data_IF_969513540437
#
_entry.id   IF_969513540437
#
_cell.length_a   1.000
_cell.length_b   1.000
_cell.length_c   1.000
_cell.angle_alpha   90.00
_cell.angle_beta   90.00
_cell.angle_gamma   90.00
#
_symmetry.space_group_name_H-M   'P 1'
#
loop_
_entity.id
_entity.type
_entity.pdbx_description
1 polymer ?
#
# COMPACT_ATOMS: atom_id res chain seq x y z
N UNK A 1 -15.69 -27.48 43.02
CA UNK A 1 -15.75 -27.80 41.75
C UNK A 1 -16.79 -27.28 40.81
N UNK A 2 -16.90 -26.40 39.89
CA UNK A 2 -17.61 -26.39 38.62
C UNK A 2 -17.09 -25.70 37.31
N UNK A 3 -17.78 -26.72 36.74
CA UNK A 3 -17.12 -26.67 35.15
C UNK A 3 -17.70 -25.45 34.89
N UNK A 4 -16.18 -24.40 34.28
CA UNK A 4 -16.50 -23.79 33.56
C UNK A 4 -17.24 -23.97 31.61
N UNK A 5 -18.03 -24.66 31.78
CA UNK A 5 -18.75 -25.17 30.69
C UNK A 5 -18.87 -23.73 29.13
N UNK A 6 -17.85 -24.66 28.08
CA UNK A 6 -17.66 -23.67 26.78
C UNK A 6 -19.25 -23.50 25.98
N UNK A 7 -19.94 -22.81 26.70
CA UNK A 7 -21.56 -22.68 26.33
C UNK A 7 -21.31 -21.01 25.24
N UNK A 8 -21.95 -21.82 24.09
CA UNK A 8 -21.96 -20.69 22.81
C UNK A 8 -22.61 -19.84 23.36
N UNK A 9 -22.57 -18.75 22.89
CA UNK A 9 -23.23 -17.11 23.21
C UNK A 9 -24.55 -17.32 23.20
N UNK A 10 -25.61 -16.57 23.82
CA UNK A 10 -27.04 -15.92 23.71
C UNK A 10 -27.26 -15.54 22.19
N UNK A 11 -27.75 -15.52 21.52
CA UNK A 11 -28.43 -14.56 20.29
C UNK A 11 -28.34 -13.20 20.93
N UNK A 12 -29.22 -13.23 21.92
CA UNK A 12 -29.61 -11.82 22.71
C UNK A 12 -28.39 -10.75 22.78
N UNK A 13 -27.26 -11.87 22.95
CA UNK A 13 -26.18 -11.22 23.87
C UNK A 13 -25.27 -10.38 22.66
N UNK A 14 -25.31 -11.48 21.37
CA UNK A 14 -24.94 -10.95 20.10
C UNK A 14 -25.21 -9.86 19.06
N UNK A 15 -26.77 -9.28 19.53
CA UNK A 15 -27.26 -8.02 19.12
C UNK A 15 -27.18 -6.94 20.40
N UNK A 16 -26.81 -6.95 21.56
CA UNK A 16 -26.18 -6.10 22.45
C UNK A 16 -25.10 -5.57 21.87
N UNK A 17 -23.92 -6.55 21.53
CA UNK A 17 -22.83 -5.92 21.07
C UNK A 17 -22.83 -5.34 20.14
N UNK A 18 -23.65 -5.66 19.00
CA UNK A 18 -23.54 -5.53 17.29
C UNK A 18 -23.31 -4.02 16.89
N UNK A 19 -23.64 -2.87 17.74
CA UNK A 19 -23.71 -1.80 17.00
C UNK A 19 -21.96 -0.85 17.50
N UNK A 20 -21.60 -2.09 18.68
CA UNK A 20 -20.01 -1.75 19.14
C UNK A 20 -18.97 -2.09 18.16
N UNK A 21 -19.33 -3.29 17.38
CA UNK A 21 -18.80 -4.16 16.64
C UNK A 21 -18.70 -3.04 15.26
N UNK A 22 -20.15 -2.66 14.87
CA UNK A 22 -20.24 -2.44 13.40
C UNK A 22 -19.46 -0.70 13.50
N UNK A 23 -19.61 -0.37 14.65
CA UNK A 23 -18.29 1.16 14.86
C UNK A 23 -17.34 0.85 15.03
N UNK A 24 -16.55 -0.19 15.20
CA UNK A 24 -14.90 -0.46 14.76
C UNK A 24 -14.98 -0.99 13.86
N UNK A 25 -15.84 -1.41 13.29
CA UNK A 25 -15.32 -2.42 11.96
C UNK A 25 -15.48 -0.83 10.96
N UNK A 26 -16.18 0.13 10.93
CA UNK A 26 -16.63 1.42 9.95
C UNK A 26 -15.45 2.19 10.65
N UNK A 27 -14.89 2.11 11.93
CA UNK A 27 -13.76 3.13 11.79
C UNK A 27 -12.04 2.57 10.80
N UNK A 28 -12.39 1.27 10.88
CA UNK A 28 -11.39 0.78 9.97
C UNK A 28 -11.13 0.90 8.89
N UNK A 29 -12.69 0.77 7.92
CA UNK A 29 -12.52 1.44 6.87
C UNK A 29 -12.20 2.63 6.62
N UNK A 30 -12.39 3.47 7.56
CA UNK A 30 -11.83 4.94 7.41
C UNK A 30 -10.58 4.97 7.44
N UNK A 31 -10.11 4.38 8.09
CA UNK A 31 -8.35 4.38 8.14
C UNK A 31 -7.69 3.70 6.67
N UNK A 32 -8.66 2.41 6.41
CA UNK A 32 -7.52 2.54 5.59
C UNK A 32 -7.71 2.62 4.41
N UNK A 33 -9.19 3.86 3.78
CA UNK A 33 -9.71 5.19 2.95
C UNK A 33 -8.84 5.72 3.20
N UNK A 34 -8.35 6.35 4.49
CA UNK A 34 -7.07 7.49 4.60
C UNK A 34 -5.62 6.59 4.24
N UNK A 35 -5.43 5.44 4.87
CA UNK A 35 -4.10 5.23 4.18
C UNK A 35 -4.06 4.78 2.51
N UNK A 36 -5.44 4.49 2.47
CA UNK A 36 -5.57 4.02 0.67
C UNK A 36 -4.43 5.33 0.06
N UNK A 37 -3.79 5.04 -1.13
CA UNK A 37 -3.18 5.45 -2.12
C UNK A 37 -3.83 6.06 -3.39
N UNK A 38 -3.66 7.61 -3.27
CA UNK A 38 -4.36 8.17 -4.13
C UNK A 38 -4.60 7.52 -5.65
N UNK A 39 -5.47 7.58 -6.35
CA UNK A 39 -5.12 6.97 -7.92
C UNK A 39 -4.33 7.95 -8.86
N UNK A 40 -2.79 7.38 -9.14
CA UNK A 40 -1.80 7.39 -9.93
C UNK A 40 -2.11 7.56 -11.11
N UNK A 41 -3.09 6.77 -11.44
CA UNK A 41 -3.17 6.78 -12.81
C UNK A 41 -3.09 7.98 -13.91
N UNK A 42 -3.42 8.81 -13.81
CA UNK A 42 -3.74 10.29 -14.61
C UNK A 42 -2.74 10.84 -14.61
N UNK A 43 -1.41 10.68 -13.71
CA UNK A 43 -0.27 10.95 -13.44
C UNK A 43 0.30 10.46 -14.46
N UNK A 44 0.59 9.01 -14.10
CA UNK A 44 1.07 8.02 -15.18
C UNK A 44 0.67 8.31 -16.74
N UNK A 45 -0.59 8.67 -16.93
CA UNK A 45 -0.51 8.67 -18.31
C UNK A 45 0.01 9.73 -18.91
N UNK A 46 0.04 11.25 -17.95
CA UNK A 46 0.31 12.68 -18.31
C UNK A 46 1.82 12.30 -18.41
N UNK A 47 2.37 11.25 -17.58
CA UNK A 47 4.30 11.18 -18.10
C UNK A 47 4.32 10.86 -19.14
N UNK A 48 3.23 9.20 -19.31
CA UNK A 48 3.90 8.95 -20.55
C UNK A 48 3.55 9.15 -21.74
N UNK A 49 2.24 10.25 -21.99
CA UNK A 49 2.20 11.22 -23.18
C UNK A 49 3.18 11.95 -23.37
N UNK A 50 4.22 12.42 -22.26
CA UNK A 50 5.08 13.57 -22.37
C UNK A 50 6.20 13.12 -22.73
N UNK A 51 6.75 11.68 -22.18
CA UNK A 51 7.66 11.01 -22.53
C UNK A 51 8.42 11.18 -23.77
N UNK A 52 9.64 11.43 -23.90
CA UNK A 52 10.42 10.91 -25.43
C UNK A 52 10.85 9.52 -25.41
N UNK A 53 10.60 8.74 -26.82
CA UNK A 53 11.29 7.31 -27.11
C UNK A 53 12.58 7.24 -27.00
N UNK A 54 12.97 6.09 -25.56
CA UNK A 54 14.35 5.85 -24.84
C UNK A 54 14.39 6.72 -23.98
N UNK A 55 14.06 7.81 -23.38
CA UNK A 55 14.32 8.27 -22.33
C UNK A 55 14.33 7.46 -21.00
N UNK A 56 15.47 7.65 -20.28
CA UNK A 56 15.91 6.55 -19.32
C UNK A 56 15.99 5.61 -19.59
N UNK A 57 16.40 5.18 -21.42
CA UNK A 57 17.36 3.45 -21.24
C UNK A 57 18.31 3.17 -20.90
N UNK A 58 19.40 4.54 -21.11
CA UNK A 58 20.36 4.80 -20.36
C UNK A 58 20.97 4.08 -19.14
N UNK A 59 19.37 4.35 -18.24
CA UNK A 59 19.40 4.41 -16.61
C UNK A 59 19.12 2.51 -16.36
N UNK A 60 17.69 2.18 -16.86
CA UNK A 60 17.05 1.25 -17.04
C UNK A 60 17.64 0.32 -17.49
N UNK A 61 18.40 0.37 -18.79
CA UNK A 61 19.04 -0.82 -19.28
C UNK A 61 20.61 -0.80 -18.76
N UNK A 62 21.08 -0.25 -17.52
CA UNK A 62 22.81 -0.14 -17.64
C UNK A 62 22.53 -0.94 -16.47
N UNK A 63 24.02 -1.62 -15.76
CA UNK A 63 24.24 -2.39 -15.04
C UNK A 63 23.97 -1.99 -13.50
N UNK A 64 24.35 -0.45 -13.55
CA UNK A 64 24.34 -0.09 -11.81
C UNK A 64 22.25 -0.59 -11.50
N UNK A 65 21.45 -0.12 -12.16
CA UNK A 65 20.00 -0.40 -12.10
C UNK A 65 19.53 -1.89 -11.91
N UNK A 66 20.52 -2.81 -12.84
CA UNK A 66 20.24 -4.55 -12.82
C UNK A 66 20.97 -4.88 -11.76
N UNK A 67 21.75 -4.37 -11.73
CA UNK A 67 22.70 -4.68 -10.36
C UNK A 67 21.48 -4.62 -9.00
N UNK A 68 21.44 -2.94 -8.81
CA UNK A 68 20.53 -2.87 -7.50
C UNK A 68 19.16 -3.82 -7.42
N UNK A 69 18.53 -4.09 -8.53
CA UNK A 69 17.44 -4.88 -8.77
C UNK A 69 17.03 -5.81 -8.05
N UNK A 70 18.38 -6.67 -8.28
CA UNK A 70 18.78 -8.33 -8.22
C UNK A 70 18.86 -8.46 -7.29
N UNK A 71 20.23 -7.24 -6.23
CA UNK A 71 20.43 -7.65 -4.81
C UNK A 71 19.54 -7.04 -4.20
N UNK A 72 19.24 -7.48 -3.51
CA UNK A 72 18.03 -7.84 -1.67
C UNK A 72 18.94 -6.52 -0.67
N UNK A 73 18.38 -5.87 -0.39
CA UNK A 73 18.94 -4.99 0.30
C UNK A 73 20.12 -3.70 0.20
N UNK A 74 20.37 -3.74 -1.12
CA UNK A 74 20.94 -2.22 -1.71
C UNK A 74 20.05 -1.43 -1.81
N UNK A 75 20.96 -0.26 -1.76
CA UNK A 75 20.64 0.99 -2.23
C UNK A 75 21.14 1.63 -3.66
N UNK A 76 20.48 2.34 -4.30
CA UNK A 76 21.25 3.28 -5.67
C UNK A 76 20.41 4.34 -5.37
N UNK A 77 21.68 5.35 -5.30
CA UNK A 77 21.25 6.59 -5.59
C UNK A 77 21.32 7.57 -6.89
N UNK A 78 20.13 8.04 -7.45
CA UNK A 78 20.34 9.07 -8.64
C UNK A 78 20.66 9.99 -8.44
N UNK A 79 21.82 10.82 -8.82
CA UNK A 79 21.42 12.23 -8.64
C UNK A 79 21.31 13.03 -9.90
N UNK A 80 20.94 14.08 -10.15
CA UNK A 80 20.64 14.91 -11.41
C UNK A 80 21.51 16.43 -11.18
N UNK A 81 22.61 16.32 -11.68
CA UNK A 81 23.55 17.51 -12.21
C UNK A 81 22.26 18.42 -12.94
N UNK A 82 22.00 19.55 -12.57
CA UNK A 82 21.49 20.99 -13.19
C UNK A 82 22.08 21.70 -14.08
N UNK A 83 22.72 21.27 -14.92
CA UNK A 83 23.30 21.99 -15.90
C UNK A 83 22.14 23.29 -16.47
N UNK A 84 23.00 24.67 -16.28
CA UNK A 84 21.96 25.75 -16.69
C UNK A 84 22.75 26.41 -17.95
#
# INVERSE_FOLDING_TARGET
>A
MREIGGGKLPQSWIQLQKPLIDTAANSEEKIYQWLAAPDSSANYNAAQDKHHANTGAWFLEGDGFVDWKDTPGSALWINGTREL
#
